data_IF_872397190860
#
_entry.id   IF_872397190860
#
_cell.length_a   1.000
_cell.length_b   1.000
_cell.length_c   1.000
_cell.angle_alpha   90.00
_cell.angle_beta   90.00
_cell.angle_gamma   90.00
#
_symmetry.space_group_name_H-M   'P 1'
#
loop_
_entity.id
_entity.type
_entity.pdbx_description
1 polymer ?
#
# COMPACT_ATOMS: atom_id res chain seq x y z
N UNK A 1 -10.24 2.08 -17.71
CA UNK A 1 -9.00 1.24 -17.11
C UNK A 1 -10.01 0.44 -16.11
N UNK A 2 -9.71 -1.01 -16.69
CA UNK A 2 -11.61 -1.90 -16.84
C UNK A 2 -12.33 -1.19 -17.74
N UNK A 3 -13.05 -2.25 -18.92
CA UNK A 3 -13.88 -1.38 -19.78
C UNK A 3 -15.10 -1.88 -18.91
N UNK A 4 -15.06 -0.69 -18.08
CA UNK A 4 -16.72 -0.49 -16.96
C UNK A 4 -17.79 0.29 -17.92
N UNK A 5 -18.89 -0.57 -18.80
CA UNK A 5 -20.44 -0.43 -19.75
C UNK A 5 -20.56 0.89 -18.87
N UNK A 6 -20.87 1.79 -20.19
CA UNK A 6 -21.60 3.21 -19.74
C UNK A 6 -22.70 3.23 -18.56
N UNK A 7 -23.65 2.16 -18.93
CA UNK A 7 -24.78 1.82 -17.95
C UNK A 7 -24.40 1.74 -16.06
N UNK A 8 -23.32 1.21 -16.60
CA UNK A 8 -22.52 0.67 -14.82
C UNK A 8 -22.09 2.03 -14.38
N UNK A 9 -21.49 2.97 -15.13
CA UNK A 9 -20.88 4.02 -14.85
C UNK A 9 -21.93 5.10 -14.26
N UNK A 10 -23.11 5.01 -15.03
CA UNK A 10 -24.18 5.41 -14.83
C UNK A 10 -25.32 5.41 -13.66
N UNK A 11 -25.43 4.03 -13.32
CA UNK A 11 -25.96 3.49 -12.25
C UNK A 11 -24.86 4.01 -10.84
N UNK A 12 -24.14 4.23 -11.20
CA UNK A 12 -22.75 4.33 -9.58
C UNK A 12 -23.02 6.04 -9.96
N UNK A 13 -23.31 6.65 -10.85
CA UNK A 13 -23.74 8.64 -10.52
C UNK A 13 -24.87 8.67 -10.40
N UNK A 14 -25.88 7.60 -10.33
CA UNK A 14 -27.25 7.87 -9.94
C UNK A 14 -27.39 7.76 -8.45
N UNK A 15 -26.65 6.55 -8.55
CA UNK A 15 -26.73 5.60 -6.73
C UNK A 15 -27.17 6.72 -5.62
N UNK A 16 -26.07 8.02 -5.82
CA UNK A 16 -26.12 9.05 -5.25
C UNK A 16 -27.12 10.54 -5.36
N UNK A 17 -27.72 9.58 -6.08
CA UNK A 17 -29.09 10.93 -6.52
C UNK A 17 -28.55 12.12 -6.86
N UNK A 18 -26.89 12.12 -7.80
CA UNK A 18 -27.03 13.49 -7.87
C UNK A 18 -26.07 14.50 -6.77
N UNK A 19 -27.07 13.75 -5.22
CA UNK A 19 -26.26 14.58 -3.93
C UNK A 19 -24.69 14.50 -3.34
N UNK A 20 -24.16 14.76 -3.15
CA UNK A 20 -22.69 15.27 -2.70
C UNK A 20 -22.01 14.29 -0.94
N UNK A 21 -21.39 13.29 -0.51
CA UNK A 21 -20.37 12.86 -1.46
C UNK A 21 -20.85 12.63 -2.81
N UNK A 22 -20.21 12.32 -3.80
CA UNK A 22 -20.69 11.74 -5.29
C UNK A 22 -19.92 10.36 -4.84
N UNK A 23 -20.42 9.00 -5.48
CA UNK A 23 -20.08 8.10 -5.24
C UNK A 23 -18.43 7.67 -6.67
N UNK A 24 -19.12 8.43 -7.49
CA UNK A 24 -18.09 7.92 -8.58
C UNK A 24 -16.67 8.45 -8.36
N UNK A 25 -16.61 9.71 -7.68
CA UNK A 25 -15.55 10.80 -7.10
C UNK A 25 -14.66 9.86 -6.08
N UNK A 26 -15.13 9.36 -4.93
CA UNK A 26 -15.09 8.65 -3.98
C UNK A 26 -15.18 7.09 -3.76
N UNK A 27 -15.36 6.29 -4.96
CA UNK A 27 -15.39 4.85 -5.25
C UNK A 27 -13.53 4.61 -5.50
N UNK A 28 -12.52 3.62 -4.87
CA UNK A 28 -11.27 3.38 -5.11
C UNK A 28 -10.88 1.89 -6.17
N UNK A 29 -9.95 1.94 -6.65
CA UNK A 29 -9.62 1.33 -7.74
C UNK A 29 -9.91 0.22 -7.32
N UNK A 30 -9.88 -0.59 -6.41
CA UNK A 30 -10.34 -2.25 -5.52
C UNK A 30 -11.79 -2.22 -5.65
N UNK A 31 -12.83 -0.85 -5.18
CA UNK A 31 -14.09 -0.95 -5.38
C UNK A 31 -14.37 -1.33 -6.73
N UNK A 32 -13.97 -0.56 -7.94
CA UNK A 32 -14.23 -0.32 -9.39
C UNK A 32 -13.78 -1.50 -9.71
N UNK A 33 -12.32 -2.44 -9.51
CA UNK A 33 -12.08 -3.90 -9.57
C UNK A 33 -13.66 -5.03 -9.14
N UNK A 34 -14.20 -4.54 -7.81
CA UNK A 34 -14.92 -5.65 -7.15
C UNK A 34 -16.26 -5.14 -7.81
N UNK A 35 -17.22 -4.18 -8.44
CA UNK A 35 -17.80 -3.94 -9.19
C UNK A 35 -17.81 -4.66 -10.75
N UNK A 36 -16.39 -4.60 -10.96
CA UNK A 36 -16.11 -5.57 -12.75
C UNK A 36 -16.19 -6.90 -12.16
N UNK A 37 -15.98 -7.55 -11.03
CA UNK A 37 -15.80 -8.89 -11.42
C UNK A 37 -17.70 -9.42 -10.69
N UNK A 38 -18.05 -8.61 -10.03
CA UNK A 38 -19.60 -8.91 -9.70
C UNK A 38 -20.19 -8.68 -11.00
N UNK A 39 -19.94 -7.52 -11.86
CA UNK A 39 -20.65 -7.63 -13.35
C UNK A 39 -20.33 -8.77 -14.11
N UNK A 40 -19.00 -9.48 -14.12
CA UNK A 40 -18.55 -10.41 -14.89
C UNK A 40 -19.37 -11.86 -14.37
N UNK A 41 -19.36 -12.09 -13.04
CA UNK A 41 -19.57 -13.48 -12.39
C UNK A 41 -21.00 -13.44 -11.83
N UNK A 42 -21.49 -12.20 -11.12
CA UNK A 42 -22.88 -12.12 -10.96
C UNK A 42 -23.53 -11.40 -10.93
N UNK A 43 -23.86 -11.05 -11.88
CA UNK A 43 -24.58 -9.39 -12.38
C UNK A 43 -25.95 -8.65 -11.89
N UNK A 44 -26.54 -10.11 -11.23
CA UNK A 44 -27.83 -10.03 -10.37
C UNK A 44 -27.08 -9.06 -8.83
N UNK A 45 -26.27 -9.15 -8.48
CA UNK A 45 -25.59 -8.78 -6.97
C UNK A 45 -25.02 -7.16 -7.13
N UNK A 46 -25.37 -7.03 -8.34
CA UNK A 46 -24.93 -5.54 -8.79
C UNK A 46 -25.33 -4.56 -8.01
N UNK A 47 -26.37 -4.30 -8.64
CA UNK A 47 -27.31 -3.29 -7.68
C UNK A 47 -27.36 -3.11 -6.62
N UNK A 48 -27.40 -3.93 -5.47
CA UNK A 48 -26.84 -4.55 -4.32
C UNK A 48 -25.44 -3.97 -3.70
N UNK A 49 -24.60 -4.04 -4.41
CA UNK A 49 -23.11 -3.71 -3.90
C UNK A 49 -22.88 -1.99 -4.60
N UNK A 50 -23.64 -1.63 -5.21
CA UNK A 50 -23.97 -0.10 -5.85
C UNK A 50 -24.39 0.70 -4.44
N UNK A 51 -25.90 0.38 -4.35
CA UNK A 51 -26.24 0.73 -3.14
C UNK A 51 -25.59 0.33 -2.06
N UNK A 52 -24.91 -0.38 -1.71
CA UNK A 52 -24.36 -0.84 -0.43
C UNK A 52 -22.86 0.10 -0.12
N UNK A 53 -22.10 0.73 -1.24
CA UNK A 53 -21.11 1.58 -1.45
C UNK A 53 -21.96 3.01 -1.39
N UNK A 54 -22.77 3.32 -1.84
CA UNK A 54 -23.75 4.49 -1.90
C UNK A 54 -24.31 4.94 -0.62
N UNK A 55 -24.55 3.81 0.20
CA UNK A 55 -25.05 4.22 1.60
C UNK A 55 -23.89 4.33 2.64
N UNK A 56 -22.73 4.38 2.21
CA UNK A 56 -21.58 4.08 3.10
C UNK A 56 -20.71 4.94 2.99
N UNK A 57 -21.21 5.78 1.70
CA UNK A 57 -19.86 6.83 1.20
C UNK A 57 -19.64 8.21 1.98
N UNK A 58 -20.76 8.55 2.81
CA UNK A 58 -20.89 9.39 3.64
C UNK A 58 -19.78 9.46 5.01
N UNK A 59 -19.81 8.09 5.53
CA UNK A 59 -19.03 7.64 6.42
C UNK A 59 -17.35 7.47 6.29
N UNK A 60 -17.36 6.71 4.63
CA UNK A 60 -15.97 6.56 3.95
C UNK A 60 -15.70 7.95 4.21
N UNK A 61 -16.13 9.51 3.89
CA UNK A 61 -15.51 10.62 3.03
C UNK A 61 -14.82 10.82 4.74
N UNK A 62 -15.77 10.84 5.94
CA UNK A 62 -15.79 11.02 7.12
C UNK A 62 -14.35 10.32 7.74
N UNK A 63 -14.22 9.22 7.77
CA UNK A 63 -13.37 8.30 7.92
C UNK A 63 -11.67 9.03 7.31
N UNK A 64 -12.01 9.12 6.07
CA UNK A 64 -10.82 9.86 4.85
C UNK A 64 -10.35 11.20 5.30
N UNK A 65 -11.41 12.31 5.65
CA UNK A 65 -11.25 13.09 6.27
C UNK A 65 -10.12 13.07 7.87
N UNK A 66 -10.69 12.21 8.99
CA UNK A 66 -10.24 12.15 10.08
C UNK A 66 -8.36 11.68 9.92
N UNK A 67 -8.15 10.45 8.95
CA UNK A 67 -7.37 9.54 8.62
C UNK A 67 -6.32 10.73 7.75
N UNK A 68 -6.97 11.81 7.31
CA UNK A 68 -5.75 12.61 6.84
C UNK A 68 -5.34 13.69 7.69
N UNK A 69 -5.95 14.16 8.55
CA UNK A 69 -5.59 14.91 9.43
C UNK A 69 -4.66 14.12 10.57
N UNK A 70 -4.94 13.28 11.21
CA UNK A 70 -4.43 12.07 12.00
C UNK A 70 -3.52 11.42 11.81
N UNK A 71 -3.17 11.41 10.08
CA UNK A 71 -2.66 9.77 9.90
C UNK A 71 -0.25 9.80 10.61
N UNK A 72 -0.37 11.38 10.29
CA UNK A 72 1.19 11.37 10.95
C UNK A 72 1.32 11.34 12.29
N UNK A 73 0.19 12.02 13.05
CA UNK A 73 0.30 11.81 14.52
C UNK A 73 0.14 10.13 14.63
N UNK A 74 -0.90 9.43 14.36
CA UNK A 74 -0.83 7.87 14.09
C UNK A 74 0.31 7.29 14.16
N UNK A 75 1.14 7.41 12.80
CA UNK A 75 2.22 6.59 12.34
C UNK A 75 3.52 7.00 13.63
N UNK A 76 3.55 8.86 14.10
CA UNK A 76 4.18 9.10 15.09
C UNK A 76 4.61 8.13 16.41
N UNK A 77 3.71 8.11 16.87
CA UNK A 77 2.69 7.71 17.96
C UNK A 77 3.23 5.98 18.02
N UNK A 78 2.64 5.46 17.02
CA UNK A 78 3.69 3.87 16.95
C UNK A 78 4.66 3.49 16.56
N UNK A 79 5.24 4.71 15.77
CA UNK A 79 6.90 4.55 15.65
C UNK A 79 7.86 4.70 16.75
N UNK A 80 7.37 5.56 17.78
CA UNK A 80 7.83 5.97 18.88
C UNK A 80 7.60 5.15 19.62
N UNK A 81 6.38 3.84 20.13
CA UNK A 81 6.70 2.79 20.54
C UNK A 81 8.03 1.70 20.32
N UNK A 82 7.69 1.56 19.18
CA UNK A 82 8.19 0.63 18.70
C UNK A 82 9.89 1.23 18.23
N UNK A 83 10.63 2.11 18.52
CA UNK A 83 11.84 3.02 18.59
C UNK A 83 12.47 3.33 19.64
N UNK A 84 10.93 3.45 20.95
CA UNK A 84 11.50 3.00 22.73
C UNK A 84 11.65 1.70 23.46
N UNK A 85 10.89 0.95 22.46
CA UNK A 85 11.52 -0.87 22.48
C UNK A 85 12.49 -1.14 22.32
N UNK A 86 13.40 -0.66 21.40
CA UNK A 86 14.58 -0.61 20.67
C UNK A 86 15.80 0.27 21.50
N UNK A 87 15.46 0.97 21.83
CA UNK A 87 16.14 2.32 22.81
C UNK A 87 16.72 3.21 22.07
N UNK A 88 16.04 3.55 21.00
CA UNK A 88 16.17 4.40 19.68
C UNK A 88 16.22 5.53 19.93
N UNK A 89 16.40 6.91 19.26
CA UNK A 89 16.37 7.98 20.12
C UNK A 89 15.02 8.56 19.11
N UNK A 90 14.00 8.81 20.03
CA UNK A 90 12.46 9.24 19.50
C UNK A 90 12.36 11.20 19.88
N UNK A 91 13.23 11.77 19.66
CA UNK A 91 13.23 13.35 20.10
C UNK A 91 12.37 14.13 18.21
N UNK A 92 12.40 13.37 17.57
CA UNK A 92 12.10 13.77 16.06
C UNK A 92 10.90 13.93 16.06
N UNK A 93 9.88 12.66 16.64
CA UNK A 93 8.90 12.25 16.94
C UNK A 93 7.87 13.12 17.71
N UNK A 94 8.67 13.76 18.51
CA UNK A 94 7.76 14.64 19.57
C UNK A 94 6.76 16.01 18.93
N UNK A 95 7.68 16.59 17.28
CA UNK A 95 6.85 17.40 17.14
C UNK A 95 6.13 17.13 15.99
N UNK A 96 5.95 15.59 15.82
CA UNK A 96 5.19 14.98 14.40
C UNK A 96 3.80 15.37 14.66
N UNK A 97 3.26 15.96 14.15
CA UNK A 97 1.53 15.97 14.51
C UNK A 97 1.36 17.48 15.27
N UNK A 98 2.45 17.99 15.42
CA UNK A 98 1.67 19.80 15.23
C UNK A 98 1.00 19.91 13.73
N UNK A 99 0.19 19.97 13.82
CA UNK A 99 -0.89 20.74 12.46
C UNK A 99 -0.53 21.83 12.98
N UNK A 100 0.63 22.53 11.84
CA UNK A 100 0.66 23.94 11.74
C UNK A 100 -1.08 24.75 11.69
N UNK A 101 -1.64 24.88 12.49
CA UNK A 101 -2.66 26.10 12.25
C UNK A 101 -1.93 27.50 11.79
N UNK A 102 -1.28 27.43 11.12
CA UNK A 102 -0.66 28.75 10.20
C UNK A 102 -2.09 28.72 9.82
N UNK A 103 -3.34 29.42 9.94
CA UNK A 103 -4.27 30.66 9.03
C UNK A 103 -2.78 31.23 8.50
N UNK A 104 -3.39 30.53 7.20
CA UNK A 104 -2.71 31.45 6.36
C UNK A 104 -3.25 32.65 5.93
N UNK A 105 -3.29 34.07 6.70
CA UNK A 105 -3.48 34.59 7.31
C UNK A 105 -4.20 35.30 5.28
N UNK A 106 -5.65 35.33 5.32
CA UNK A 106 -6.25 35.47 4.49
C UNK A 106 -6.52 36.73 3.53
N UNK A 107 -5.39 37.11 3.73
CA UNK A 107 -5.75 38.89 3.36
C UNK A 107 -5.32 39.32 2.20
N UNK A 108 -4.65 38.26 1.08
CA UNK A 108 -4.30 38.07 -0.41
C UNK A 108 -5.33 37.93 -1.30
N UNK A 109 -6.35 36.75 -0.77
CA UNK A 109 -7.33 36.21 -1.69
C UNK A 109 -9.03 37.00 -1.60
N UNK A 110 -9.14 37.48 -0.48
CA UNK A 110 -10.43 38.42 -0.16
C UNK A 110 -10.45 40.02 -0.98
N UNK A 111 -9.11 40.82 -0.69
CA UNK A 111 -9.15 41.94 -1.36
C UNK A 111 -8.84 42.01 -3.15
N UNK A 112 -8.53 40.38 -3.62
CA UNK A 112 -8.58 40.22 -4.79
C UNK A 112 -9.91 40.07 -5.42
N UNK A 113 -10.89 39.02 -4.63
CA UNK A 113 -12.05 38.42 -5.24
C UNK A 113 -13.43 40.04 -4.72
N UNK A 114 -12.66 41.10 -4.03
CA UNK A 114 -13.30 42.26 -4.04
C UNK A 114 -13.65 43.12 -4.80
N UNK A 115 -12.29 43.19 -5.93
CA UNK A 115 -11.70 43.40 -7.19
C UNK A 115 -12.92 43.28 -8.33
N UNK A 116 -13.31 42.05 -8.76
CA UNK A 116 -13.74 41.68 -9.36
C UNK A 116 -15.58 41.20 -9.21
N UNK A 117 -16.17 42.17 -10.07
CA UNK A 117 -17.63 42.36 -9.85
C UNK A 117 -18.11 40.64 -9.96
N UNK A 118 -18.12 40.16 -9.41
CA UNK A 118 -18.69 38.95 -9.30
C UNK A 118 -20.11 38.75 -8.99
N UNK A 119 -20.88 38.13 -9.24
CA UNK A 119 -22.32 37.93 -8.90
C UNK A 119 -22.76 36.91 -7.75
N UNK A 120 -23.84 37.36 -7.10
CA UNK A 120 -23.68 36.19 -5.82
C UNK A 120 -24.02 34.59 -6.27
N UNK A 121 -24.48 34.16 -7.05
CA UNK A 121 -24.43 32.49 -7.48
C UNK A 121 -22.55 32.41 -7.62
N UNK A 122 -22.18 33.79 -8.42
CA UNK A 122 -20.36 32.61 -8.62
C UNK A 122 -20.05 32.79 -7.49
N UNK A 123 -19.73 34.38 -6.38
CA UNK A 123 -19.00 34.43 -5.41
C UNK A 123 -19.37 33.46 -4.59
N UNK A 124 -20.68 32.21 -4.23
CA UNK A 124 -21.25 31.32 -3.28
C UNK A 124 -20.31 30.19 -3.86
N UNK A 125 -20.42 29.76 -5.79
CA UNK A 125 -19.66 28.83 -6.21
C UNK A 125 -18.43 28.91 -5.77
N UNK A 126 -17.69 30.32 -6.27
CA UNK A 126 -16.12 30.25 -5.47
C UNK A 126 -15.94 29.88 -4.35
N UNK A 127 -16.26 30.55 -3.46
CA UNK A 127 -16.50 29.95 -2.05
C UNK A 127 -16.58 28.77 -1.48
N UNK A 128 -17.67 27.98 -2.43
CA UNK A 128 -17.50 26.63 -2.15
C UNK A 128 -16.48 26.03 -2.74
N UNK A 129 -16.19 26.33 -3.82
CA UNK A 129 -14.86 25.75 -4.31
C UNK A 129 -13.35 25.78 -3.94
N UNK A 130 -13.41 26.99 -2.92
CA UNK A 130 -12.23 27.64 -2.17
C UNK A 130 -12.15 26.82 -1.03
N UNK A 131 -13.51 26.67 -0.39
CA UNK A 131 -13.46 25.45 0.67
C UNK A 131 -13.30 23.90 0.44
N UNK A 132 -13.97 23.91 -0.49
CA UNK A 132 -14.01 22.30 -1.06
C UNK A 132 -12.11 22.04 -1.05
N UNK A 133 -11.36 23.32 -1.99
CA UNK A 133 -9.83 23.10 -2.72
C UNK A 133 -8.95 23.24 -0.93
N UNK A 134 -9.63 24.40 0.34
CA UNK A 134 -8.91 24.27 1.52
C UNK A 134 -9.03 22.93 2.55
N UNK A 135 -10.23 22.55 1.84
CA UNK A 135 -10.43 21.29 2.59
C UNK A 135 -9.50 19.94 1.68
N UNK A 136 -9.12 20.34 0.49
CA UNK A 136 -7.83 19.69 -0.27
C UNK A 136 -6.81 19.99 -0.09
N UNK A 137 -6.70 20.94 0.62
CA UNK A 137 -5.21 21.54 0.76
C UNK A 137 -4.68 21.14 1.94
N UNK A 138 -5.90 20.75 3.65
CA UNK A 138 -5.49 19.96 4.09
C UNK A 138 -5.25 18.82 3.79
N UNK A 139 -5.60 18.57 2.60
CA UNK A 139 -4.73 17.41 1.87
C UNK A 139 -3.73 17.73 0.68
N UNK A 140 -2.99 18.97 1.07
CA UNK A 140 -1.67 18.61 1.04
C UNK A 140 -1.00 18.36 1.75
N UNK A 141 -0.72 16.73 1.56
CA UNK A 141 0.25 15.94 1.44
C UNK A 141 1.44 17.03 1.22
N UNK A 142 2.00 17.64 2.01
CA UNK A 142 2.69 18.84 1.78
C UNK A 142 4.18 17.78 1.30
N UNK A 143 4.36 17.95 0.03
CA UNK A 143 5.47 16.38 -0.51
C UNK A 143 6.66 17.41 0.51
N UNK A 144 6.83 16.51 1.57
CA UNK A 144 7.49 16.80 2.88
C UNK A 144 8.98 16.94 2.26
N UNK A 145 9.00 17.96 1.85
CA UNK A 145 10.42 18.77 1.66
C UNK A 145 11.38 18.02 2.17
N UNK A 146 11.64 17.44 3.04
CA UNK A 146 12.59 16.16 3.67
C UNK A 146 13.26 16.12 2.28
N UNK A 147 14.10 16.73 1.78
CA UNK A 147 15.36 16.49 1.41
C UNK A 147 15.79 15.38 0.60
N UNK A 148 16.57 15.31 -0.61
CA UNK A 148 16.69 14.07 -1.09
C UNK A 148 17.77 13.09 -0.76
N UNK A 149 17.79 12.63 0.72
CA UNK A 149 18.29 12.00 1.32
C UNK A 149 17.25 10.09 1.20
N UNK A 150 18.22 9.44 1.98
CA UNK A 150 17.33 7.88 1.34
C UNK A 150 15.79 7.90 2.33
N UNK A 151 15.41 7.17 1.44
CA UNK A 151 14.01 7.02 2.14
C UNK A 151 14.14 5.89 3.74
N UNK A 152 15.02 5.47 4.27
CA UNK A 152 15.15 4.72 5.40
C UNK A 152 16.13 5.92 5.91
N UNK A 153 15.95 7.24 5.50
CA UNK A 153 17.00 8.20 6.79
C UNK A 153 16.17 8.09 8.20
N UNK A 154 17.06 9.12 8.93
CA UNK A 154 17.06 8.43 10.95
C UNK A 154 14.96 9.06 10.85
N UNK A 155 15.04 10.13 10.25
CA UNK A 155 13.90 10.63 10.83
C UNK A 155 12.04 10.43 9.45
N UNK A 156 12.58 9.38 8.92
CA UNK A 156 10.98 9.61 8.11
C UNK A 156 10.49 8.27 8.49
N UNK A 157 9.44 8.79 7.94
CA UNK A 157 8.55 7.74 8.85
C UNK A 157 8.19 6.33 7.90
N UNK A 158 7.87 5.32 8.70
CA UNK A 158 8.56 3.77 8.29
C UNK A 158 7.41 2.92 8.05
N UNK A 159 6.65 3.24 9.13
CA UNK A 159 5.37 2.32 9.64
C UNK A 159 4.36 2.21 8.31
N UNK A 160 3.70 1.21 8.04
CA UNK A 160 2.24 0.72 6.77
C UNK A 160 1.38 0.85 7.14
N UNK A 161 0.99 1.80 7.90
CA UNK A 161 -0.55 2.50 8.94
C UNK A 161 -1.34 3.11 8.06
N UNK A 162 -1.15 3.36 6.91
CA UNK A 162 -1.96 4.28 6.18
C UNK A 162 -3.20 3.15 5.49
N UNK A 163 -4.53 3.79 5.58
CA UNK A 163 -5.23 2.50 5.03
C UNK A 163 -5.07 2.91 3.14
N UNK A 164 -5.97 1.70 2.62
CA UNK A 164 -5.95 2.00 0.91
C UNK A 164 -6.32 3.11 0.46
N UNK A 165 -7.26 3.23 0.83
CA UNK A 165 -8.07 5.17 0.40
C UNK A 165 -7.37 5.97 0.62
N UNK A 166 -6.55 6.13 1.89
CA UNK A 166 -5.38 7.37 2.04
C UNK A 166 -4.45 6.79 0.69
N UNK A 167 -4.21 6.02 0.71
CA UNK A 167 -2.39 5.93 -0.06
C UNK A 167 -2.89 5.91 -1.50
N UNK A 168 -4.02 5.64 -1.63
CA UNK A 168 -4.52 6.04 -3.41
C UNK A 168 -4.93 7.27 -3.35
N UNK A 169 -5.44 8.36 -2.58
CA UNK A 169 -5.44 9.57 -3.14
C UNK A 169 -4.10 10.25 -2.64
N UNK A 170 -3.12 9.38 -1.99
CA UNK A 170 -1.84 10.44 -1.96
C UNK A 170 -0.63 9.85 -3.22
N UNK A 171 -1.43 8.81 -3.75
CA UNK A 171 -0.45 8.33 -5.06
C UNK A 171 -0.89 8.87 -6.58
N UNK A 172 -2.09 9.49 -5.98
CA UNK A 172 -2.59 10.32 -7.46
C UNK A 172 -2.29 11.77 -7.41
N UNK A 173 -2.09 12.37 -6.16
CA UNK A 173 -0.98 13.71 -5.93
C UNK A 173 0.93 13.24 -6.72
N UNK A 174 1.03 11.84 -7.01
CA UNK A 174 2.32 11.99 -6.86
C UNK A 174 2.16 10.91 -8.55
N UNK A 175 1.19 11.35 -9.39
CA UNK A 175 0.98 10.72 -10.99
C UNK A 175 0.93 9.64 -11.25
N UNK A 176 0.49 8.66 -10.07
CA UNK A 176 0.81 6.91 -9.78
C UNK A 176 2.04 6.55 -9.69
N UNK A 177 3.26 7.29 -9.56
CA UNK A 177 4.93 7.02 -8.60
C UNK A 177 4.49 6.72 -7.59
N UNK A 178 4.41 5.80 -6.43
CA UNK A 178 4.14 5.33 -5.16
C UNK A 178 5.60 5.28 -4.96
N UNK A 179 6.61 5.06 -5.42
CA UNK A 179 7.95 5.57 -4.98
C UNK A 179 8.23 6.77 -4.88
N UNK A 180 7.85 7.85 -5.03
CA UNK A 180 7.47 9.53 -4.80
C UNK A 180 6.95 9.44 -3.57
N UNK A 181 6.25 8.99 -3.09
CA UNK A 181 5.99 9.13 -1.33
C UNK A 181 7.08 9.28 -0.57
N UNK A 182 6.77 9.70 0.14
CA UNK A 182 7.84 9.82 1.49
C UNK A 182 8.50 8.35 2.44
N UNK A 183 7.68 7.50 2.44
CA UNK A 183 8.59 6.20 2.39
C UNK A 183 7.87 5.20 1.21
N UNK A 184 8.84 3.65 1.51
CA UNK A 184 9.26 3.04 0.68
C UNK A 184 8.11 1.79 1.21
N UNK A 185 7.64 2.04 2.46
CA UNK A 185 6.38 0.63 3.57
C UNK A 185 5.18 0.48 2.52
N UNK A 186 4.58 1.72 2.22
CA UNK A 186 3.36 1.63 1.46
C UNK A 186 3.67 0.75 0.61
N UNK A 187 2.72 -0.03 0.52
CA UNK A 187 2.37 -1.24 -0.83
C UNK A 187 1.16 -0.07 -2.26
N UNK A 188 1.04 -0.62 -2.94
CA UNK A 188 -0.04 -0.41 -4.14
C UNK A 188 -1.62 -0.83 -3.35
N UNK A 189 -2.54 -0.13 -3.66
CA UNK A 189 -3.52 -0.87 -3.20
C UNK A 189 -4.11 -1.30 -4.16
N UNK A 190 -4.28 -2.19 -4.63
CA UNK A 190 -4.18 -3.26 -5.31
C UNK A 190 -4.39 -4.22 -4.21
N UNK A 191 -6.07 -5.09 -4.29
CA UNK A 191 -6.62 -5.73 -3.26
C UNK A 191 -6.53 -7.54 -3.96
N UNK A 192 -6.13 -8.69 -3.20
CA UNK A 192 -5.98 -9.75 -3.63
C UNK A 192 -7.11 -9.90 -4.55
N UNK A 193 -8.30 -9.52 -4.41
CA UNK A 193 -9.69 -10.15 -5.41
C UNK A 193 -9.27 -9.51 -6.84
N UNK A 194 -8.81 -8.27 -7.14
CA UNK A 194 -8.52 -7.85 -7.90
C UNK A 194 -7.05 -7.98 -8.89
N UNK A 195 -6.03 -8.86 -7.88
CA UNK A 195 -4.95 -9.55 -8.16
C UNK A 195 -5.78 -10.93 -8.72
N UNK A 196 -6.57 -11.80 -8.34
CA UNK A 196 -7.49 -12.88 -8.70
C UNK A 196 -8.00 -12.62 -9.97
N UNK A 197 -8.87 -11.20 -10.33
CA UNK A 197 -8.97 -11.11 -11.31
C UNK A 197 -8.50 -10.56 -12.48
N UNK A 198 -7.26 -10.08 -12.05
CA UNK A 198 -6.15 -10.16 -13.39
C UNK A 198 -4.86 -11.18 -13.74
N UNK A 199 -4.97 -12.32 -12.84
CA UNK A 199 -4.59 -13.48 -13.18
C UNK A 199 -5.42 -14.40 -13.39
N UNK A 200 -6.63 -14.77 -13.34
CA UNK A 200 -7.12 -15.71 -13.33
C UNK A 200 -7.55 -16.87 -12.05
N UNK A 201 -6.62 -16.14 -11.22
CA UNK A 201 -6.49 -17.21 -9.85
C UNK A 201 -7.38 -18.01 -9.37
N UNK A 202 -7.57 -19.06 -8.65
CA UNK A 202 -8.48 -19.97 -8.17
C UNK A 202 -8.43 -19.29 -6.42
N UNK A 203 -9.27 -19.89 -5.94
CA UNK A 203 -9.10 -20.05 -4.34
C UNK A 203 -8.20 -21.00 -3.93
N UNK A 204 -7.98 -22.15 -4.65
CA UNK A 204 -6.91 -23.40 -4.50
C UNK A 204 -5.73 -22.07 -4.30
N UNK A 205 -5.06 -21.72 -5.29
CA UNK A 205 -4.31 -20.64 -5.25
C UNK A 205 -3.71 -19.61 -4.41
N UNK A 206 -4.96 -18.84 -3.83
CA UNK A 206 -4.68 -18.07 -2.73
C UNK A 206 -5.11 -18.98 -1.36
N UNK A 207 -5.12 -20.06 -1.38
CA UNK A 207 -5.48 -20.76 -0.33
C UNK A 207 -3.52 -20.86 -0.03
N UNK A 208 -2.29 -21.40 -1.08
CA UNK A 208 -1.48 -21.74 -1.37
C UNK A 208 -0.58 -20.45 -1.28
N UNK A 209 -0.93 -18.84 -1.54
CA UNK A 209 -0.50 -17.89 -0.90
C UNK A 209 -0.70 -17.55 0.26
N UNK A 210 -1.60 -17.35 1.01
CA UNK A 210 -2.05 -17.65 2.68
C UNK A 210 -1.12 -18.72 3.27
N UNK A 211 -0.87 -20.25 2.43
CA UNK A 211 -0.03 -20.95 3.32
C UNK A 211 1.59 -20.71 3.12
N UNK A 212 2.11 -20.08 2.28
CA UNK A 212 3.06 -19.51 1.47
C UNK A 212 3.23 -17.96 3.12
N UNK A 213 2.40 -17.50 3.15
CA UNK A 213 2.78 -15.90 4.37
C UNK A 213 2.81 -16.66 5.43
N UNK A 214 2.13 -17.83 5.97
CA UNK A 214 2.46 -18.12 7.32
C UNK A 214 3.13 -18.81 7.43
N UNK A 215 4.00 -19.28 6.45
CA UNK A 215 5.61 -19.95 6.40
C UNK A 215 6.50 -18.78 6.13
N UNK A 216 6.41 -17.71 5.86
CA UNK A 216 6.87 -16.84 5.34
C UNK A 216 8.13 -17.67 3.85
N UNK A 217 7.31 -17.89 3.27
CA UNK A 217 8.20 -18.58 2.14
C UNK A 217 8.78 -17.56 1.19
N UNK A 218 10.36 -17.51 0.57
CA UNK A 218 10.53 -16.72 -0.26
C UNK A 218 10.60 -17.33 -1.62
N UNK A 219 10.25 -16.95 -2.32
CA UNK A 219 10.33 -17.90 -3.82
C UNK A 219 11.42 -17.15 -4.36
N UNK A 220 12.27 -15.93 -4.49
CA UNK A 220 12.75 -15.04 -5.73
C UNK A 220 13.92 -14.13 -5.07
N UNK A 221 14.53 -15.34 -3.72
CA UNK A 221 16.04 -14.41 -2.91
C UNK A 221 16.90 -14.00 -3.64
N UNK A 222 17.34 -12.77 -2.60
CA UNK A 222 18.33 -11.94 -3.41
C UNK A 222 19.80 -12.63 -4.03
N UNK A 223 20.10 -13.38 -2.82
CA UNK A 223 21.28 -14.62 -3.16
C UNK A 223 21.23 -15.17 -4.83
N UNK A 224 19.87 -15.53 -5.28
CA UNK A 224 19.39 -16.25 -6.67
C UNK A 224 19.38 -15.15 -7.69
N UNK A 225 20.14 -15.85 -8.78
CA UNK A 225 20.23 -15.25 -9.95
C UNK A 225 18.93 -14.06 -10.22
N UNK A 226 17.66 -13.97 -9.14
CA UNK A 226 16.41 -13.36 -9.95
C UNK A 226 15.86 -13.91 -11.22
N UNK A 227 14.53 -13.53 -11.13
CA UNK A 227 13.55 -14.09 -11.77
C UNK A 227 13.55 -12.81 -13.13
N UNK A 228 13.86 -13.24 -14.22
CA UNK A 228 14.18 -12.80 -15.86
C UNK A 228 12.50 -12.71 -15.71
N UNK A 229 11.79 -12.15 -16.10
CA UNK A 229 10.73 -12.11 -16.53
C UNK A 229 9.80 -11.05 -17.64
N UNK A 230 10.67 -10.51 -18.44
CA UNK A 230 10.23 -9.70 -19.44
C UNK A 230 9.95 -8.32 -19.17
N UNK A 231 10.53 -7.89 -17.86
CA UNK A 231 10.27 -6.30 -16.87
C UNK A 231 10.48 -5.29 -18.17
N UNK A 232 9.65 -4.36 -18.27
CA UNK A 232 10.01 -2.94 -18.91
C UNK A 232 11.16 -2.39 -18.19
N UNK A 233 12.32 -2.14 -19.11
CA UNK A 233 13.06 -1.17 -18.48
C UNK A 233 12.79 0.01 -17.63
N UNK A 234 13.60 -0.20 -16.19
CA UNK A 234 13.30 1.40 -15.79
C UNK A 234 13.00 2.55 -15.92
N UNK A 235 13.93 2.73 -17.29
CA UNK A 235 14.07 3.90 -17.77
C UNK A 235 12.55 4.06 -18.67
N UNK A 236 12.29 3.12 -18.97
CA UNK A 236 10.20 3.41 -19.36
C UNK A 236 9.61 3.90 -18.36
N UNK A 237 9.55 3.42 -17.12
CA UNK A 237 9.04 3.70 -16.16
C UNK A 237 9.34 5.50 -16.01
N UNK A 238 10.82 5.62 -15.50
CA UNK A 238 11.09 6.99 -15.39
C UNK A 238 12.24 7.51 -16.10
N UNK A 239 11.92 8.54 -16.48
CA UNK A 239 13.58 9.06 -17.04
C UNK A 239 14.96 9.12 -16.24
N UNK A 240 15.73 9.07 -17.12
CA UNK A 240 17.49 9.23 -16.53
C UNK A 240 17.36 7.99 -15.64
N UNK A 241 16.64 6.28 -15.40
CA UNK A 241 16.55 5.35 -14.93
C UNK A 241 17.55 4.25 -15.97
N UNK A 242 18.06 3.37 -15.51
CA UNK A 242 18.66 2.34 -16.37
C UNK A 242 17.79 1.72 -17.52
N UNK A 243 18.40 1.33 -18.88
CA UNK A 243 17.89 1.31 -19.41
C UNK A 243 18.15 -0.56 -20.12
N UNK A 244 18.42 -1.27 -18.86
CA UNK A 244 18.88 -2.55 -19.21
C UNK A 244 17.28 -2.89 -18.39
N UNK A 245 16.87 -4.47 -18.60
CA UNK A 245 15.52 -5.21 -17.91
C UNK A 245 15.95 -5.34 -16.64
N UNK A 246 15.20 -5.00 -15.54
CA UNK A 246 15.48 -5.39 -14.53
C UNK A 246 14.68 -7.27 -14.18
N UNK A 247 15.22 -7.92 -12.98
CA UNK A 247 15.34 -9.01 -12.73
C UNK A 247 14.41 -8.78 -11.15
N UNK A 248 13.73 -9.88 -11.26
CA UNK A 248 12.68 -9.47 -9.78
C UNK A 248 13.26 -10.17 -8.61
N UNK A 249 13.54 -9.72 -7.54
CA UNK A 249 14.06 -10.62 -6.72
C UNK A 249 12.99 -9.96 -5.45
N UNK A 250 13.05 -11.07 -4.30
CA UNK A 250 12.09 -10.70 -3.23
C UNK A 250 13.37 -10.32 -2.01
N UNK A 251 12.74 -9.79 -1.07
CA UNK A 251 13.12 -9.02 0.49
C UNK A 251 13.01 -10.64 1.34
N UNK A 252 14.47 -11.07 1.64
CA UNK A 252 14.78 -11.99 2.05
C UNK A 252 13.77 -11.47 4.13
N UNK A 253 13.90 -12.43 4.92
CA UNK A 253 13.78 -11.55 6.05
C UNK A 253 14.74 -11.32 6.96
N UNK A 254 15.06 -10.03 7.60
CA UNK A 254 16.25 -9.75 8.34
C UNK A 254 16.38 -10.63 9.41
N UNK A 255 17.68 -10.69 9.94
CA UNK A 255 17.66 -11.23 11.32
C UNK A 255 17.33 -10.00 12.30
N UNK A 256 17.80 -10.27 12.98
CA UNK A 256 17.19 -8.96 14.34
C UNK A 256 18.15 -7.63 13.68
N UNK A 257 17.09 -6.70 13.76
CA UNK A 257 17.70 -5.33 13.09
C UNK A 257 19.33 -4.66 13.81
N UNK A 258 20.05 -5.08 13.33
CA UNK A 258 21.43 -4.45 14.14
C UNK A 258 21.43 -2.44 14.07
N UNK A 259 20.44 -1.85 13.25
CA UNK A 259 20.53 -1.10 13.64
C UNK A 259 18.98 -0.11 13.17
N UNK A 260 18.83 1.22 12.87
CA UNK A 260 17.58 1.69 12.92
C UNK A 260 17.21 1.33 11.10
N UNK A 261 18.02 1.71 10.57
CA UNK A 261 17.69 1.31 8.70
C UNK A 261 17.39 -0.32 8.45
N UNK A 262 17.70 -0.97 9.22
CA UNK A 262 17.32 -2.71 9.35
C UNK A 262 16.00 -2.93 10.05
N UNK A 263 15.80 -2.23 10.51
CA UNK A 263 14.70 -2.04 11.42
C UNK A 263 13.66 -1.31 10.25
N UNK A 264 13.77 -0.39 10.27
CA UNK A 264 12.92 0.14 9.09
C UNK A 264 13.06 -0.85 7.31
N UNK A 265 13.59 -1.73 7.40
CA UNK A 265 14.00 -2.63 6.28
C UNK A 265 12.74 -4.13 6.86
N UNK A 266 12.72 -4.33 7.88
CA UNK A 266 11.81 -5.03 7.99
C UNK A 266 10.25 -5.08 7.60
N UNK A 267 9.88 -3.66 7.60
CA UNK A 267 8.67 -4.07 6.89
C UNK A 267 8.39 -4.47 5.15
N UNK A 268 9.54 -4.49 4.79
CA UNK A 268 9.04 -5.00 3.60
C UNK A 268 9.98 -6.73 3.39
N UNK A 269 9.99 -6.68 4.23
CA UNK A 269 10.04 -8.72 4.17
C UNK A 269 9.15 -9.57 3.70
N UNK A 270 9.96 -10.28 2.24
CA UNK A 270 8.94 -11.28 1.54
C UNK A 270 8.58 -10.19 0.66
N UNK A 271 8.60 -9.29 0.60
CA UNK A 271 8.07 -7.96 -0.90
C UNK A 271 9.09 -8.01 -1.96
N UNK A 272 8.21 -8.65 -3.30
CA UNK A 272 8.95 -8.15 -4.62
C UNK A 272 9.47 -7.06 -5.15
N UNK A 273 10.53 -7.03 -5.57
CA UNK A 273 11.29 -5.75 -6.32
C UNK A 273 11.89 -6.11 -7.29
N UNK A 274 11.76 -4.81 -8.26
CA UNK A 274 13.10 -5.22 -9.50
C UNK A 274 14.13 -4.39 -9.12
N UNK A 275 15.38 -4.89 -9.83
CA UNK A 275 16.68 -5.02 -9.05
C UNK A 275 17.44 -4.71 -10.68
N UNK A 276 17.58 -3.82 -11.09
CA UNK A 276 18.24 -3.65 -12.12
C UNK A 276 19.96 -3.90 -12.16
N UNK A 277 20.53 -4.98 -13.04
CA UNK A 277 21.98 -5.41 -12.69
C UNK A 277 23.30 -4.13 -13.34
N UNK A 278 23.00 -3.04 -13.31
CA UNK A 278 23.79 -2.47 -13.49
C UNK A 278 24.28 -1.42 -12.35
N UNK A 279 25.85 -1.40 -11.96
CA UNK A 279 26.47 -0.78 -10.47
C UNK A 279 25.97 0.66 -10.55
N UNK A 280 25.82 1.15 -11.54
CA UNK A 280 25.13 3.07 -11.24
C UNK A 280 23.57 3.17 -10.57
N UNK A 281 22.89 1.37 -10.43
CA UNK A 281 21.00 1.69 -10.00
C UNK A 281 20.82 0.66 -9.23
N UNK A 282 21.90 0.29 -8.04
CA UNK A 282 22.16 -0.27 -7.32
C UNK A 282 21.55 0.43 -6.06
N UNK A 283 20.73 2.17 -5.68
CA UNK A 283 20.59 2.59 -5.02
C UNK A 283 19.03 2.95 -5.07
N UNK A 284 18.31 2.43 -6.36
CA UNK A 284 17.14 2.20 -6.63
C UNK A 284 16.26 1.40 -6.92
N UNK A 285 15.92 0.87 -5.81
CA UNK A 285 14.48 -0.31 -5.85
C UNK A 285 12.92 0.43 -6.23
N UNK A 286 12.71 -0.23 -7.32
CA UNK A 286 11.31 -0.19 -7.63
C UNK A 286 10.54 -1.87 -7.37
N UNK A 287 9.83 -1.04 -6.26
CA UNK A 287 8.81 -2.65 -5.69
C UNK A 287 7.98 -3.23 -7.06
N UNK A 288 7.65 -4.53 -6.72
CA UNK A 288 6.81 -4.86 -8.41
C UNK A 288 5.36 -4.65 -7.75
N UNK A 289 4.62 -3.93 -7.01
CA UNK A 289 3.43 -3.71 -6.63
C UNK A 289 3.31 -2.53 -7.24
N UNK A 290 3.77 -1.42 -6.72
CA UNK A 290 4.60 -0.30 -7.41
C UNK A 290 4.01 -0.24 -9.15
N UNK A 291 5.48 -1.35 -9.54
CA UNK A 291 5.43 -1.08 -11.06
C UNK A 291 3.87 -1.37 -11.65
N UNK A 292 3.05 -2.30 -10.94
CA UNK A 292 1.91 -2.75 -11.47
C UNK A 292 1.36 -1.55 -11.44
N UNK A 293 0.95 -0.74 -10.27
CA UNK A 293 0.06 0.36 -10.24
C UNK A 293 0.63 1.16 -11.31
N UNK A 294 1.76 1.85 -11.40
CA UNK A 294 1.93 2.78 -12.36
C UNK A 294 1.81 2.44 -13.69
N UNK A 295 2.22 1.13 -14.22
CA UNK A 295 1.46 0.70 -15.71
C UNK A 295 -0.04 0.72 -15.76
N UNK A 296 -1.02 0.38 -14.74
CA UNK A 296 -2.10 0.45 -14.82
C UNK A 296 -3.04 1.32 -15.68
N UNK A 297 -2.13 2.48 -14.93
CA UNK A 297 -2.42 4.50 -15.03
C UNK A 297 -1.50 4.54 -16.36
N UNK A 298 -0.82 3.64 -17.02
CA UNK A 298 0.36 4.42 -17.77
C UNK A 298 0.32 2.88 -18.79
N UNK A 299 -0.58 2.69 -19.55
CA UNK A 299 -0.43 1.39 -20.16
C UNK A 299 0.40 1.22 -21.76
N UNK A 300 1.08 2.40 -22.01
CA UNK A 300 2.09 2.90 -23.19
C UNK A 300 3.04 2.63 -22.50
N UNK A 301 3.40 2.32 -21.50
CA UNK A 301 4.79 1.97 -21.42
C UNK A 301 5.17 0.39 -21.25
N UNK A 302 4.07 -0.46 -21.50
CA UNK A 302 3.85 -1.44 -21.67
C UNK A 302 4.33 -1.54 -23.00
N UNK A 303 3.25 -1.30 -23.67
CA UNK A 303 3.43 -1.33 -25.27
C UNK A 303 3.25 0.09 -25.95
N UNK A 304 4.15 0.67 -26.11
CA UNK A 304 3.76 2.30 -26.69
C UNK A 304 3.61 2.24 -28.30
N UNK A 305 3.81 0.92 -29.22
CA UNK A 305 3.56 0.81 -30.42
C UNK A 305 1.63 0.14 -30.75
N UNK A 306 1.39 -0.21 -29.43
CA UNK A 306 -0.40 -0.60 -29.34
C UNK A 306 -1.51 0.73 -29.90
N UNK A 307 -2.12 0.32 -31.04
CA UNK A 307 -2.91 1.44 -31.63
C UNK A 307 -3.74 2.44 -30.69
N UNK A 308 -4.49 1.25 -29.61
CA UNK A 308 -5.29 1.83 -28.95
C UNK A 308 -4.93 1.11 -27.36
N UNK A 309 -5.57 2.07 -26.29
CA UNK A 309 -5.51 1.38 -24.99
C UNK A 309 -6.26 0.29 -25.05
N UNK A 310 -7.33 -0.41 -25.39
CA UNK A 310 -7.72 -1.57 -25.52
C UNK A 310 -6.51 -2.84 -26.05
N UNK A 311 -5.82 -2.47 -26.63
CA UNK A 311 -4.89 -3.73 -27.08
C UNK A 311 -3.76 -3.82 -25.99
N UNK A 312 -3.49 -2.48 -25.94
CA UNK A 312 -2.03 -2.02 -24.28
C UNK A 312 -2.81 -2.76 -23.17
N UNK A 313 -3.97 -3.32 -22.82
CA UNK A 313 -4.54 -3.51 -21.70
C UNK A 313 -4.96 -5.10 -22.11
N UNK A 314 -5.12 -5.58 -23.17
CA UNK A 314 -4.62 -7.23 -23.14
C UNK A 314 -3.59 -7.29 -23.23
N UNK A 315 -2.44 -6.97 -24.22
CA UNK A 315 -1.16 -6.88 -23.71
C UNK A 315 -0.57 -7.00 -21.98
N UNK A 316 -0.90 -6.36 -21.61
CA UNK A 316 -0.78 -6.08 -19.81
C UNK A 316 -1.48 -7.44 -19.17
N UNK A 317 -2.24 -7.68 -19.85
CA UNK A 317 -3.27 -8.80 -18.97
C UNK A 317 -2.35 -10.12 -19.80
N UNK A 318 -1.96 -10.04 -20.94
CA UNK A 318 -1.33 -11.43 -20.98
C UNK A 318 -0.04 -11.86 -20.56
N UNK A 319 0.39 -10.52 -20.55
CA UNK A 319 1.77 -10.64 -18.96
C UNK A 319 1.17 -11.07 -17.79
N UNK A 320 -0.19 -10.45 -17.33
CA UNK A 320 -0.18 -10.73 -15.84
C UNK A 320 -0.99 -12.28 -16.29
N UNK A 321 -1.41 -13.19 -16.64
CA UNK A 321 -1.66 -14.00 -16.80
C UNK A 321 -0.41 -15.22 -17.16
N UNK A 322 0.65 -14.62 -17.80
CA UNK A 322 1.59 -15.38 -17.94
C UNK A 322 2.99 -15.55 -17.45
N UNK A 323 3.45 -14.40 -17.90
CA UNK A 323 5.12 -14.03 -17.17
C UNK A 323 5.25 -14.12 -15.52
N UNK A 324 4.18 -12.96 -15.24
CA UNK A 324 4.13 -12.52 -14.23
C UNK A 324 2.92 -13.12 -13.19
N UNK A 325 2.49 -14.32 -13.87
CA UNK A 325 1.75 -14.84 -12.86
C UNK A 325 2.56 -15.32 -11.19
N UNK A 326 3.31 -16.09 -11.40
CA UNK A 326 4.71 -16.07 -10.35
C UNK A 326 4.82 -15.53 -9.63
N UNK A 327 5.62 -14.05 -9.79
CA UNK A 327 5.19 -12.67 -9.44
C UNK A 327 4.09 -12.26 -8.87
N UNK A 328 2.63 -12.23 -9.15
CA UNK A 328 1.36 -12.26 -9.05
C UNK A 328 1.60 -12.68 -7.21
N UNK A 329 1.72 -14.10 -7.76
CA UNK A 329 1.62 -14.77 -6.08
C UNK A 329 2.47 -14.90 -5.37
N UNK A 330 3.81 -14.10 -5.55
CA UNK A 330 4.86 -13.83 -4.66
C UNK A 330 4.26 -12.27 -3.79
N UNK A 331 3.69 -11.70 -5.05
CA UNK A 331 2.81 -10.59 -4.15
C UNK A 331 2.02 -10.30 -2.85
N UNK A 332 0.96 -11.39 -3.20
CA UNK A 332 -0.37 -11.55 -2.85
C UNK A 332 0.44 -12.50 -1.34
N UNK A 333 1.23 -13.12 -1.19
CA UNK A 333 1.44 -13.56 -0.16
C UNK A 333 2.27 -12.49 0.48
N UNK A 334 2.94 -11.92 -0.25
CA UNK A 334 3.74 -10.50 0.50
C UNK A 334 2.28 -9.91 1.47
N UNK A 335 1.16 -9.71 0.74
CA UNK A 335 0.27 -8.86 1.29
C UNK A 335 -0.32 -9.82 2.37
N UNK A 336 -0.67 -11.06 2.36
CA UNK A 336 -0.98 -11.58 3.74
C UNK A 336 -0.25 -11.78 4.70
N UNK A 337 1.50 -11.58 4.75
CA UNK A 337 2.55 -11.26 5.41
C UNK A 337 2.14 -9.69 5.92
N UNK A 338 1.97 -8.55 5.29
CA UNK A 338 1.70 -7.52 5.80
C UNK A 338 0.72 -7.57 6.62
N UNK A 339 -0.31 -8.14 6.43
CA UNK A 339 -1.81 -8.20 7.42
C UNK A 339 -0.98 -8.89 8.55
N UNK A 340 -0.51 -9.87 8.32
CA UNK A 340 0.31 -10.45 10.22
C UNK A 340 1.28 -9.41 10.71
N UNK A 341 1.79 -8.59 10.25
CA UNK A 341 2.57 -7.70 10.52
C UNK A 341 2.18 -6.41 11.16
N UNK A 342 1.30 -6.01 10.36
CA UNK A 342 0.23 -4.70 10.66
C UNK A 342 -0.86 -5.23 12.33
N UNK A 343 -1.10 -6.66 12.39
CA UNK A 343 -1.79 -7.00 13.35
C UNK A 343 -0.72 -7.04 14.88
N UNK A 344 0.29 -7.10 14.47
CA UNK A 344 1.61 -7.11 15.54
C UNK A 344 1.70 -5.79 16.10
N UNK A 345 1.82 -4.73 15.33
CA UNK A 345 1.74 -3.10 15.63
C UNK A 345 0.63 -2.73 16.22
N UNK A 346 -0.34 -3.05 15.79
CA UNK A 346 -1.70 -2.67 16.56
C UNK A 346 -1.74 -3.32 17.71
N UNK A 347 -1.63 -4.29 17.93
CA UNK A 347 -1.57 -5.55 19.45
C UNK A 347 -0.63 -4.15 20.51
N UNK A 348 0.95 -4.41 19.88
CA UNK A 348 1.70 -3.38 20.48
C UNK A 348 1.78 -1.92 20.83
N UNK A 349 0.65 -1.22 19.80
CA UNK A 349 0.27 0.08 20.36
C UNK A 349 -1.32 0.83 20.90
N UNK A 350 -1.81 -0.86 21.00
CA UNK A 350 -2.59 -1.18 22.00
C UNK A 350 -2.23 -1.37 23.44
N UNK A 351 -1.22 -1.92 23.44
CA UNK A 351 -0.91 -2.36 24.68
C UNK A 351 0.77 -1.89 24.99
N UNK A 352 1.51 -1.59 25.82
CA UNK A 352 2.98 -0.83 25.37
C UNK A 352 3.84 -2.35 26.11
N UNK A 353 2.93 -2.93 27.18
CA UNK A 353 3.49 -3.91 27.82
C UNK A 353 3.71 -5.31 27.32
N UNK A 354 2.65 -5.62 26.23
CA UNK A 354 2.09 -6.83 26.04
C UNK A 354 4.07 -7.79 25.49
N UNK A 355 3.84 -8.99 25.82
CA UNK A 355 5.24 -9.92 26.08
C UNK A 355 5.07 -10.20 24.67
N UNK A 356 5.83 -10.65 24.03
CA UNK A 356 6.49 -11.28 22.56
C UNK A 356 5.33 -12.58 22.83
N UNK A 357 5.21 -13.32 23.84
CA UNK A 357 4.19 -14.25 24.43
C UNK A 357 3.15 -14.57 24.62
N UNK A 358 2.93 -13.25 24.87
CA UNK A 358 1.36 -12.74 24.63
C UNK A 358 1.01 -12.46 23.20
N UNK A 359 1.52 -12.23 22.90
CA UNK A 359 1.39 -12.20 20.73
C UNK A 359 1.41 -13.49 20.44
N UNK A 360 2.39 -13.85 20.76
CA UNK A 360 2.46 -15.37 19.71
C UNK A 360 0.94 -16.29 20.33
N UNK A 361 0.18 -15.84 21.69
CA UNK A 361 -0.91 -16.55 21.68
C UNK A 361 -2.35 -16.24 21.30
N UNK A 362 -2.20 -15.59 20.47
CA UNK A 362 -3.27 -15.00 20.02
C UNK A 362 -3.29 -15.39 18.51
N UNK A 363 -4.98 -15.84 18.31
CA UNK A 363 -5.26 -16.88 17.71
C UNK A 363 -4.69 -17.17 16.07
N UNK A 364 -5.38 -15.40 15.57
CA UNK A 364 -4.12 -15.49 14.42
C UNK A 364 -2.65 -15.57 14.24
N UNK A 365 -2.01 -15.30 15.30
CA UNK A 365 -0.21 -15.91 15.57
C UNK A 365 0.28 -17.40 15.88
N UNK A 366 -1.33 -18.31 16.25
CA UNK A 366 -0.69 -19.55 17.00
C UNK A 366 -0.44 -20.56 15.83
N UNK A 367 1.10 -20.99 16.10
CA UNK A 367 1.22 -22.03 14.88
C UNK A 367 1.83 -21.20 13.67
N UNK A 368 1.56 -19.36 13.66
CA UNK A 368 2.31 -19.49 12.14
C UNK A 368 3.62 -18.86 12.62
N UNK A 369 4.67 -19.46 11.80
CA UNK A 369 5.93 -19.62 11.80
C UNK A 369 6.41 -18.03 11.08
N UNK A 370 5.74 -17.37 10.50
CA UNK A 370 5.68 -16.16 9.73
C UNK A 370 5.47 -15.35 11.24
N UNK A 371 4.76 -15.05 11.52
CA UNK A 371 4.25 -14.51 12.89
C UNK A 371 5.09 -14.67 13.81
N UNK A 372 5.90 -15.68 14.48
CA UNK A 372 6.46 -15.96 15.20
C UNK A 372 7.95 -15.27 14.84
N UNK A 373 8.52 -15.69 13.82
CA UNK A 373 9.80 -14.96 13.27
C UNK A 373 9.51 -13.59 13.22
N UNK A 374 8.68 -12.91 12.91
CA UNK A 374 8.81 -11.44 12.73
C UNK A 374 8.14 -10.89 14.12
N UNK A 375 7.86 -11.18 15.03
CA UNK A 375 7.58 -11.08 16.79
C UNK A 375 8.91 -11.28 17.15
N UNK A 376 9.76 -12.05 16.60
CA UNK A 376 10.95 -12.26 17.35
C UNK A 376 11.48 -11.43 16.51
N UNK A 377 12.28 -11.07 15.49
CA UNK A 377 13.02 -10.08 14.80
C UNK A 377 12.45 -8.32 15.13
N UNK A 378 10.89 -8.17 15.21
CA UNK A 378 10.72 -6.83 16.15
C UNK A 378 10.78 -6.42 17.66
N UNK A 379 10.76 -7.55 18.11
CA UNK A 379 11.09 -7.45 19.34
C UNK A 379 12.47 -7.65 20.42
N UNK A 380 13.23 -6.59 20.54
CA UNK A 380 13.85 -7.10 21.30
C UNK A 380 13.57 -8.72 22.94
N UNK A 381 14.82 -9.09 22.63
CA UNK A 381 14.57 -10.31 24.07
C UNK A 381 13.82 -11.55 23.45
N UNK A 382 13.08 -11.11 22.37
CA UNK A 382 11.96 -12.25 22.17
C UNK A 382 12.99 -13.60 21.38
N UNK A 383 14.05 -13.11 20.65
CA UNK A 383 15.20 -14.26 20.12
C UNK A 383 14.86 -15.91 21.16
N UNK A 384 14.95 -15.56 22.07
CA UNK A 384 14.75 -17.26 22.80
C UNK A 384 13.22 -18.03 22.70
N UNK A 385 12.14 -17.67 22.44
CA UNK A 385 10.86 -17.65 21.99
C UNK A 385 11.01 -18.78 20.37
N UNK A 386 11.82 -18.59 19.56
CA UNK A 386 12.58 -19.23 18.14
C UNK A 386 12.77 -20.95 18.81
N UNK A 387 13.84 -20.67 19.18
CA UNK A 387 14.51 -22.00 19.82
C UNK A 387 13.73 -23.13 21.11
N UNK A 388 12.63 -22.41 21.49
CA UNK A 388 11.64 -23.59 21.96
C UNK A 388 10.37 -23.97 21.02
N UNK A 389 9.94 -23.44 20.27
CA UNK A 389 8.75 -23.81 19.06
C UNK A 389 10.11 -25.20 18.10
N UNK A 390 11.01 -25.83 17.85
CA UNK A 390 12.16 -26.26 17.29
C UNK A 390 12.01 -27.53 18.28
N UNK A 391 12.34 -27.12 19.31
CA UNK A 391 12.49 -28.27 20.40
C UNK A 391 10.96 -29.08 20.58
N UNK A 392 9.69 -28.55 20.11
CA UNK A 392 8.62 -29.07 20.15
C UNK A 392 8.57 -30.06 18.87
N UNK A 393 9.00 -29.58 17.82
CA UNK A 393 8.63 -30.87 16.50
C UNK A 393 9.66 -31.80 16.70
N UNK A 394 10.16 -31.93 17.81
CA UNK A 394 11.23 -33.28 17.65
C UNK A 394 11.27 -34.35 18.58
N UNK A 395 9.81 -35.03 19.36
CA UNK A 395 9.44 -36.02 19.42
C UNK A 395 8.71 -36.76 18.48
N UNK A 396 9.40 -37.84 17.71
CA UNK A 396 8.51 -39.33 17.45
C UNK A 396 7.44 -39.94 18.62
N UNK A 397 6.25 -39.81 18.72
CA UNK A 397 5.34 -40.92 19.53
C UNK A 397 5.79 -41.91 18.75
N UNK A 398 6.51 -42.56 19.17
CA UNK A 398 7.17 -43.84 19.33
C UNK A 398 6.56 -44.68 20.51
N UNK A 399 5.48 -45.25 20.35
CA UNK A 399 4.22 -46.30 21.51
C UNK A 399 4.55 -47.51 20.41
N UNK A 400 5.67 -48.34 21.00
CA UNK A 400 5.88 -49.64 20.66
C UNK A 400 4.28 -50.32 21.22
N UNK A 401 3.26 -50.82 21.29
CA UNK A 401 2.98 -52.17 21.34
C UNK A 401 1.86 -52.34 20.59
#
# INVERSE_FOLDING_TARGET
MLAIPADVLLQVYEATMGESPFLIENILFSDWASLVAIMQNKPHELDDKIREFASNITEVCRKSEIENRELNLIIAKAEKIILDLHGYDTAHLDSAGQVSIAERNETFMDAYINRMSLSQAELKYLKKKEAERRKNAHTEITPLTRDAGHKFAKNNPFLPLASSTWREKAVQCVNNRLWKLDTFNYTATIIVEAYMEFVGLTDPDIDNCRAAARNGTIYFPATRGGLDANFPPIAKLEKGKCLKRPLLHQKGIPKFPADLSELKKLWDAGRPYLKCTCPRCEKNLTWFDHTIWYVLGNLDKIDPHAPIDKIRMLEFQALLHTTWSKPIMAQISFIFMREYMIKIVHLLTENRVISAKEILNYEDFKNVPFGHKFTAELLPNAEGLLAQSASRRSQPDIEDN
#
